data_IF_160989339258
#
_entry.id   IF_160989339258
#
_cell.length_a   1.000
_cell.length_b   1.000
_cell.length_c   1.000
_cell.angle_alpha   90.00
_cell.angle_beta   90.00
_cell.angle_gamma   90.00
#
_symmetry.space_group_name_H-M   'P 1'
#
loop_
_entity.id
_entity.type
_entity.pdbx_description
1 polymer ?
#
# COMPACT_ATOMS: atom_id res chain seq x y z
N UNK A 1 -15.50 10.38 -20.20
CA UNK A 1 -14.09 10.38 -19.15
C UNK A 1 -14.05 10.82 -17.85
N UNK A 2 -13.96 12.89 -18.17
CA UNK A 2 -13.61 13.39 -16.78
C UNK A 2 -14.97 13.28 -15.45
N UNK A 3 -16.12 13.27 -15.77
CA UNK A 3 -16.81 13.07 -14.81
C UNK A 3 -17.01 11.63 -14.39
N UNK A 4 -16.23 10.35 -14.38
CA UNK A 4 -15.78 8.88 -14.17
C UNK A 4 -14.53 8.80 -13.50
N UNK A 5 -13.38 9.89 -13.55
CA UNK A 5 -12.28 10.26 -13.14
C UNK A 5 -12.78 11.12 -11.89
N UNK A 6 -13.80 12.14 -11.69
CA UNK A 6 -13.81 12.53 -10.61
C UNK A 6 -14.69 12.25 -9.78
N UNK A 7 -15.36 11.10 -9.92
CA UNK A 7 -16.33 10.31 -9.10
C UNK A 7 -15.18 9.37 -8.34
N UNK A 8 -14.65 8.86 -9.12
CA UNK A 8 -13.51 7.97 -8.33
C UNK A 8 -11.97 8.64 -7.58
N UNK A 9 -11.99 10.38 -7.45
CA UNK A 9 -11.25 10.83 -7.31
C UNK A 9 -10.60 10.60 -5.77
N UNK A 10 -11.27 10.33 -4.83
CA UNK A 10 -10.93 9.53 -3.72
C UNK A 10 -10.35 8.54 -3.31
N UNK A 11 -10.24 7.66 -4.09
CA UNK A 11 -9.55 6.38 -4.72
C UNK A 11 -8.55 6.35 -5.29
N UNK A 12 -8.40 7.56 -5.98
CA UNK A 12 -7.10 7.84 -6.61
C UNK A 12 -6.40 8.19 -5.62
N UNK A 13 -6.76 8.95 -4.93
CA UNK A 13 -5.83 9.46 -3.92
C UNK A 13 -5.71 8.96 -2.91
N UNK A 14 -6.15 8.10 -2.02
CA UNK A 14 -5.88 7.12 -1.41
C UNK A 14 -5.25 5.85 -2.28
N UNK A 15 -5.26 5.47 -2.90
CA UNK A 15 -3.64 4.46 -3.61
C UNK A 15 -2.67 5.55 -3.98
N UNK A 16 -2.97 6.69 -4.61
CA UNK A 16 -1.32 7.35 -4.82
C UNK A 16 -0.85 7.70 -3.85
N UNK A 17 -1.41 7.85 -2.44
CA UNK A 17 -0.54 8.05 -1.20
C UNK A 17 -0.25 7.16 -0.48
N UNK A 18 -1.14 5.69 -0.30
CA UNK A 18 -0.48 4.08 -0.37
C UNK A 18 0.50 3.81 -0.99
N UNK A 19 0.49 4.29 -2.18
CA UNK A 19 2.02 3.51 -3.24
C UNK A 19 3.06 4.44 -2.97
N UNK A 20 3.28 6.07 -2.62
CA UNK A 20 4.29 6.64 -1.83
C UNK A 20 4.54 6.35 -0.42
N UNK A 21 3.70 5.89 0.03
CA UNK A 21 4.34 5.21 1.17
C UNK A 21 5.14 3.80 0.97
N UNK A 22 4.36 3.27 -0.25
CA UNK A 22 5.09 1.51 -0.54
C UNK A 22 6.36 2.09 -0.64
N UNK A 23 6.65 3.71 -1.65
CA UNK A 23 7.98 2.67 -2.73
C UNK A 23 9.39 3.65 -1.71
N UNK A 24 8.64 4.44 -0.55
CA UNK A 24 9.18 5.09 0.88
C UNK A 24 9.85 3.95 1.38
N UNK A 25 8.82 3.15 2.01
CA UNK A 25 9.11 1.67 3.22
C UNK A 25 9.97 0.60 1.84
N UNK A 26 9.88 0.64 0.65
CA UNK A 26 10.73 -0.15 0.25
C UNK A 26 12.16 -0.08 -0.12
N UNK A 27 12.29 1.62 -0.51
CA UNK A 27 14.17 1.99 0.05
C UNK A 27 14.37 1.79 1.04
N UNK A 28 13.92 2.82 2.04
CA UNK A 28 14.05 2.63 3.40
C UNK A 28 15.04 1.31 4.29
N UNK A 29 13.70 0.03 4.34
CA UNK A 29 14.03 -1.16 4.11
C UNK A 29 15.44 -1.52 3.72
N UNK A 30 15.47 -1.66 2.39
CA UNK A 30 16.74 -2.01 2.00
C UNK A 30 18.31 -1.19 2.28
N UNK A 31 18.10 0.47 2.50
CA UNK A 31 19.21 0.69 2.43
C UNK A 31 19.37 0.51 4.48
N UNK A 32 18.52 0.90 5.18
CA UNK A 32 18.29 0.00 6.58
C UNK A 32 19.24 -1.49 7.19
N UNK A 33 18.80 -1.94 5.96
CA UNK A 33 19.58 -3.55 6.20
C UNK A 33 20.84 -3.73 5.86
N UNK A 34 21.45 -2.29 5.06
CA UNK A 34 23.07 -2.62 5.31
C UNK A 34 23.32 -1.81 5.66
N UNK A 35 22.53 -0.94 6.96
CA UNK A 35 23.35 -0.06 7.99
C UNK A 35 23.18 -1.06 8.90
N UNK A 36 22.12 -2.02 8.97
CA UNK A 36 22.25 -3.11 10.05
C UNK A 36 22.97 -3.78 10.25
N UNK A 37 23.97 -3.88 9.41
CA UNK A 37 24.71 -5.16 8.74
C UNK A 37 24.46 -6.30 8.55
N UNK A 38 22.88 -6.45 8.08
CA UNK A 38 22.21 -7.96 7.64
C UNK A 38 23.08 -8.64 6.35
N UNK A 39 23.38 -9.36 6.34
CA UNK A 39 23.68 -10.94 5.13
C UNK A 39 22.93 -10.88 3.92
N UNK A 40 23.64 -10.27 2.85
CA UNK A 40 22.48 -10.35 1.49
C UNK A 40 21.56 -11.21 1.59
N UNK A 41 21.77 -12.54 2.00
CA UNK A 41 21.09 -13.50 2.55
C UNK A 41 19.71 -13.34 3.60
N UNK A 42 19.68 -12.75 4.33
CA UNK A 42 18.61 -12.64 5.28
C UNK A 42 18.18 -10.98 4.98
N UNK A 43 18.65 -10.27 3.89
CA UNK A 43 17.89 -9.15 3.36
C UNK A 43 17.03 -10.18 2.52
N UNK A 44 17.82 -10.73 1.62
CA UNK A 44 16.75 -11.72 0.62
C UNK A 44 15.28 -12.40 1.25
N UNK A 45 15.87 -12.94 2.30
CA UNK A 45 14.86 -13.70 2.90
C UNK A 45 13.50 -12.66 3.52
N UNK A 46 13.63 -11.86 4.19
CA UNK A 46 12.46 -10.90 4.89
C UNK A 46 12.00 -10.05 3.46
N UNK A 47 12.80 -9.95 2.50
CA UNK A 47 12.07 -8.96 1.60
C UNK A 47 10.72 -10.39 0.64
N UNK A 48 11.65 -11.31 0.56
CA UNK A 48 10.65 -12.38 0.02
C UNK A 48 9.23 -12.74 1.32
N UNK A 49 9.31 -12.51 2.29
CA UNK A 49 8.06 -12.42 3.23
C UNK A 49 6.89 -11.49 2.50
N UNK A 50 7.10 -10.13 1.74
CA UNK A 50 6.88 -9.33 1.15
C UNK A 50 5.42 -10.78 -0.33
N UNK A 51 6.12 -11.74 -0.45
CA UNK A 51 5.27 -12.09 -1.87
C UNK A 51 4.77 -13.29 -1.05
N UNK A 52 5.15 -13.35 -0.31
CA UNK A 52 4.56 -14.98 0.46
C UNK A 52 2.97 -14.70 0.75
N UNK A 53 3.34 -13.40 1.74
CA UNK A 53 1.63 -12.17 2.13
C UNK A 53 1.18 -11.89 0.47
N UNK A 54 1.41 -11.32 -0.46
CA UNK A 54 0.80 -10.84 -1.55
C UNK A 54 -0.13 -12.05 -2.03
N UNK A 55 0.64 -13.53 -1.99
CA UNK A 55 -0.15 -14.42 -2.68
C UNK A 55 -1.34 -15.06 -1.60
N UNK A 56 -0.52 -15.27 -0.56
CA UNK A 56 -1.59 -15.30 0.59
C UNK A 56 -3.08 -14.01 0.42
N UNK A 57 -2.54 -12.81 0.18
CA UNK A 57 -4.04 -11.76 0.06
C UNK A 57 -4.55 -11.77 -1.04
N UNK A 58 -4.14 -12.72 -1.93
CA UNK A 58 -4.66 -12.55 -3.57
C UNK A 58 -5.57 -13.73 -3.13
N UNK A 59 -5.71 -14.55 -2.94
CA UNK A 59 -6.72 -16.01 -2.23
C UNK A 59 -7.45 -15.23 -1.36
N UNK A 60 -7.31 -14.73 -0.47
CA UNK A 60 -8.32 -14.14 0.84
C UNK A 60 -8.87 -13.13 0.43
N UNK A 61 -8.40 -12.27 -0.12
CA UNK A 61 -9.31 -10.80 -0.57
C UNK A 61 -11.02 -10.87 -0.72
N UNK A 62 -10.62 -11.31 -2.01
CA UNK A 62 -12.16 -11.41 -3.24
C UNK A 62 -13.13 -11.75 -2.46
N UNK A 63 -12.80 -13.71 -1.31
CA UNK A 63 -13.95 -13.28 -0.47
C UNK A 63 -13.99 -12.70 0.94
N UNK A 64 -13.70 -12.12 1.14
CA UNK A 64 -13.63 -10.62 2.28
C UNK A 64 -14.24 -9.59 1.53
N UNK A 65 -13.94 -9.03 0.29
CA UNK A 65 -14.73 -8.24 -0.37
C UNK A 65 -16.16 -8.50 -0.45
N UNK A 66 -16.52 -9.74 -0.86
CA UNK A 66 -17.81 -10.28 -1.25
C UNK A 66 -18.41 -10.04 0.46
N UNK A 67 -17.94 -10.41 1.49
CA UNK A 67 -18.41 -10.35 2.19
C UNK A 67 -18.67 -9.09 3.05
N UNK A 68 -17.69 -8.53 3.17
CA UNK A 68 -17.65 -7.15 4.13
C UNK A 68 -17.65 -5.60 3.44
N UNK A 69 -17.29 -6.09 1.99
CA UNK A 69 -17.53 -4.73 1.39
C UNK A 69 -16.45 -4.05 1.25
N UNK A 70 -16.01 -3.64 -0.03
CA UNK A 70 -15.03 -2.76 -0.94
C UNK A 70 -14.22 -2.08 0.50
N UNK A 71 -14.38 -0.75 0.56
CA UNK A 71 -14.25 -0.01 1.59
C UNK A 71 -13.69 -0.28 3.03
N UNK A 72 -14.44 -1.17 3.91
CA UNK A 72 -13.72 -1.92 4.79
C UNK A 72 -12.97 -2.75 4.46
N UNK A 73 -12.77 -3.11 4.07
CA UNK A 73 -11.54 -4.45 3.60
C UNK A 73 -10.39 -3.50 3.23
N UNK A 74 -10.50 -1.98 2.65
CA UNK A 74 -9.90 -1.03 2.09
C UNK A 74 -9.22 -0.89 3.79
N UNK A 75 -9.86 -0.16 4.27
CA UNK A 75 -9.56 0.10 5.60
C UNK A 75 -9.17 -0.33 6.99
N UNK A 76 -9.34 -1.89 6.65
CA UNK A 76 -8.91 -2.93 7.77
C UNK A 76 -6.89 -3.27 6.80
N UNK A 77 -7.41 -3.34 5.63
CA UNK A 77 -5.39 -4.07 5.21
C UNK A 77 -4.69 -2.34 5.01
N UNK A 78 -5.11 -1.10 4.95
CA UNK A 78 -4.69 0.02 5.10
C UNK A 78 -3.91 -0.09 6.38
N UNK A 79 -5.02 0.26 7.26
CA UNK A 79 -4.71 0.18 8.80
C UNK A 79 -3.48 -0.59 9.05
N UNK A 80 -3.57 -2.46 8.73
CA UNK A 80 -2.74 -3.59 9.07
C UNK A 80 -1.11 -2.97 8.15
N UNK A 81 -1.23 -2.55 6.83
CA UNK A 81 -0.05 -1.72 6.60
C UNK A 81 0.90 -0.60 7.31
N UNK A 82 -0.51 0.19 7.43
CA UNK A 82 1.16 1.17 8.68
C UNK A 82 0.73 0.65 9.91
N UNK A 83 0.29 -0.55 10.67
CA UNK A 83 0.93 -1.10 11.61
C UNK A 83 2.15 -2.06 11.35
N UNK A 84 2.31 -2.49 10.00
CA UNK A 84 3.67 -3.22 9.69
C UNK A 84 5.14 -2.18 9.82
N UNK A 85 4.49 -0.53 9.13
CA UNK A 85 5.76 0.28 9.21
C UNK A 85 6.32 0.51 11.00
N UNK A 86 5.64 0.58 11.62
CA UNK A 86 5.64 0.64 12.92
C UNK A 86 6.76 -0.56 13.80
N UNK A 87 5.90 -1.78 13.42
CA UNK A 87 6.74 -3.02 13.93
C UNK A 87 7.80 -3.19 13.43
N UNK A 88 8.23 -2.86 11.94
CA UNK A 88 9.84 -2.78 11.42
C UNK A 88 10.62 -2.09 11.95
N UNK A 89 10.29 -0.48 12.50
CA UNK A 89 11.05 0.54 13.32
C UNK A 89 11.37 -0.26 15.12
N UNK A 90 9.76 -0.55 15.54
CA UNK A 90 10.23 -0.85 16.86
C UNK A 90 10.78 -2.12 17.39
N UNK A 91 10.87 -3.10 16.23
CA UNK A 91 11.70 -4.52 16.42
C UNK A 91 12.77 -4.32 15.23
N UNK A 92 13.75 -4.06 15.42
CA UNK A 92 15.03 -4.36 14.12
C UNK A 92 15.98 -5.51 14.47
N UNK A 93 14.73 -6.61 13.73
CA UNK A 93 15.84 -7.68 13.95
C UNK A 93 15.13 -8.49 12.40
N UNK A 94 16.03 -9.69 11.73
CA UNK A 94 15.35 -10.25 10.72
C UNK A 94 14.06 -11.04 10.72
N UNK A 95 13.73 -11.62 12.04
CA UNK A 95 12.60 -12.02 11.90
C UNK A 95 11.02 -11.03 12.00
N UNK A 96 11.13 -10.27 12.90
CA UNK A 96 10.30 -9.26 12.69
C UNK A 96 10.11 -8.47 11.20
N UNK A 97 11.32 -8.07 10.64
CA UNK A 97 11.25 -7.62 9.34
C UNK A 97 10.58 -8.53 8.38
N UNK A 98 10.78 -10.07 8.89
CA UNK A 98 10.05 -10.90 7.88
C UNK A 98 8.51 -10.94 8.00
N UNK A 99 8.23 -10.83 9.40
CA UNK A 99 7.03 -10.61 9.58
C UNK A 99 5.88 -9.39 9.04
N UNK A 100 6.90 -8.17 9.23
CA UNK A 100 5.88 -6.89 8.85
C UNK A 100 6.09 -6.85 7.27
N UNK A 101 6.93 -7.34 6.80
CA UNK A 101 7.08 -7.35 4.66
C UNK A 101 5.99 -8.32 4.66
N UNK A 102 5.64 -9.50 5.65
CA UNK A 102 4.17 -10.69 4.89
C UNK A 102 3.16 -9.69 5.26
N UNK A 103 3.02 -9.02 6.49
CA UNK A 103 1.81 -7.81 6.63
C UNK A 103 1.84 -6.76 5.82
N UNK A 104 3.34 -6.14 5.37
CA UNK A 104 2.53 -5.71 4.34
C UNK A 104 2.42 -6.37 2.81
N UNK A 105 2.86 -7.21 2.28
CA UNK A 105 2.30 -7.87 1.22
C UNK A 105 0.71 -8.41 0.89
N UNK A 106 0.48 -9.02 2.18
CA UNK A 106 -1.26 -9.15 2.29
C UNK A 106 -2.08 -7.87 2.30
N UNK A 107 -1.36 -6.58 2.87
CA UNK A 107 -2.25 -5.44 2.92
C UNK A 107 -2.01 -5.23 1.93
N UNK A 108 -1.42 -4.85 1.09
CA UNK A 108 -0.89 -3.77 -0.50
C UNK A 108 -1.63 -4.64 -1.55
N UNK A 109 -2.12 -5.93 -1.06
CA UNK A 109 -2.61 -6.58 -2.06
C UNK A 109 -3.37 -6.52 -2.35
N UNK A 110 -4.73 -6.68 -1.37
CA UNK A 110 -5.94 -6.22 -1.02
C UNK A 110 -6.14 -5.26 -1.09
N UNK A 111 -5.59 -4.52 -0.79
CA UNK A 111 -5.80 -2.76 -1.61
C UNK A 111 -5.61 -2.81 -2.68
N UNK A 112 -4.84 -3.12 -3.74
CA UNK A 112 -4.65 -4.10 -4.99
C UNK A 112 -6.26 -4.16 -5.61
N UNK A 113 -6.54 -5.40 -5.32
CA UNK A 113 -7.62 -6.28 -5.34
C UNK A 113 -9.26 -5.68 -4.86
N UNK A 114 -9.16 -4.52 -3.77
CA UNK A 114 -10.23 -3.83 -3.49
C UNK A 114 -10.16 -2.83 -4.65
N UNK A 115 -9.40 -1.85 -4.92
CA UNK A 115 -9.11 -0.61 -5.84
C UNK A 115 -9.43 -1.01 -7.41
N UNK A 116 -9.15 -2.56 -7.94
CA UNK A 116 -9.64 -2.64 -9.23
C UNK A 116 -11.00 -3.13 -9.01
N UNK A 117 -11.45 -4.07 -8.43
CA UNK A 117 -12.39 -4.22 -8.40
C UNK A 117 -13.94 -2.80 -8.24
N UNK A 118 -13.22 -2.08 -7.59
CA UNK A 118 -14.05 -0.91 -7.50
C UNK A 118 -14.33 -0.30 -8.41
N UNK A 119 -12.65 -0.12 -9.43
CA UNK A 119 -13.04 0.76 -10.17
C UNK A 119 -13.82 -0.05 -11.83
N UNK A 120 -13.19 -1.43 -11.87
CA UNK A 120 -14.03 -2.39 -12.27
C UNK A 120 -15.84 -2.43 -12.34
N UNK A 121 -16.34 -1.89 -11.14
CA UNK A 121 -17.76 -1.81 -11.06
C UNK A 121 -18.39 -0.42 -11.23
N UNK A 122 -17.41 0.28 -11.39
CA UNK A 122 -17.63 1.91 -12.30
C UNK A 122 -17.84 1.91 -13.54
N UNK A 123 -17.10 0.94 -14.12
CA UNK A 123 -16.34 1.18 -15.25
C UNK A 123 -17.46 0.14 -15.97
N UNK A 124 -17.77 1.55 -17.63
CA UNK A 124 -18.46 0.90 -18.69
C UNK A 124 -17.14 0.30 -19.97
N UNK A 125 -18.04 -0.52 -21.03
CA UNK A 125 -16.70 -1.26 -21.81
C UNK A 125 -16.08 0.11 -22.16
N UNK A 126 -16.83 1.09 -22.83
CA UNK A 126 -16.50 2.21 -23.62
C UNK A 126 -14.98 3.13 -22.38
N UNK A 127 -15.05 2.79 -21.14
CA UNK A 127 -14.40 4.02 -20.75
C UNK A 127 -13.26 2.74 -19.36
N UNK A 128 -13.62 2.02 -19.23
CA UNK A 128 -13.01 0.95 -18.72
C UNK A 128 -10.99 1.18 -18.92
N UNK A 129 -10.71 0.87 -19.74
CA UNK A 129 -9.36 1.12 -20.06
C UNK A 129 -8.51 2.27 -19.67
N UNK A 130 -9.35 3.35 -19.71
CA UNK A 130 -8.80 4.86 -19.37
C UNK A 130 -8.42 4.56 -17.90
N UNK A 131 -9.62 4.56 -17.48
CA UNK A 131 -9.63 4.12 -15.89
C UNK A 131 -8.86 3.39 -15.34
N UNK A 132 -8.56 2.17 -15.68
CA UNK A 132 -7.32 1.25 -15.02
C UNK A 132 -6.01 1.78 -16.03
N UNK A 133 -5.98 2.42 -16.96
CA UNK A 133 -4.62 3.34 -17.18
C UNK A 133 -4.23 4.79 -16.42
N UNK A 134 -5.35 5.34 -15.70
CA UNK A 134 -5.07 6.37 -14.63
C UNK A 134 -4.90 5.97 -13.82
N UNK A 135 -5.62 4.66 -13.34
CA UNK A 135 -5.15 4.02 -12.10
C UNK A 135 -3.36 3.51 -12.33
N UNK A 136 -3.01 2.90 -13.03
CA UNK A 136 -1.59 1.84 -13.18
C UNK A 136 -0.72 3.42 -13.41
N UNK A 137 -1.09 4.53 -14.21
CA UNK A 137 -0.38 5.88 -13.56
C UNK A 137 0.02 6.51 -12.12
N UNK A 138 -0.77 6.49 -11.81
CA UNK A 138 -0.92 7.20 -9.83
C UNK A 138 -0.02 5.98 -9.11
N UNK A 139 -0.25 4.29 -9.72
CA UNK A 139 0.73 3.43 -9.00
C UNK A 139 1.86 4.11 -8.95
N UNK A 140 2.45 3.76 -10.38
CA UNK A 140 4.03 4.16 -10.84
C UNK A 140 4.47 5.11 -10.46
N UNK A 141 3.38 6.79 -10.91
CA UNK A 141 3.96 7.88 -10.16
C UNK A 141 4.04 8.18 -8.51
N UNK A 142 3.03 7.63 -7.96
CA UNK A 142 3.22 7.12 -6.21
C UNK A 142 4.50 6.32 -5.42
N UNK A 143 4.58 5.49 -6.77
CA UNK A 143 5.89 4.83 -6.49
C UNK A 143 7.02 5.52 -6.61
N UNK A 144 7.48 6.08 -7.53
CA UNK A 144 8.64 7.00 -8.00
C UNK A 144 8.59 8.26 -7.19
N UNK A 145 7.35 8.99 -6.16
CA UNK A 145 7.76 9.88 -5.70
C UNK A 145 8.02 9.29 -4.15
N UNK A 146 7.64 8.13 -4.00
CA UNK A 146 7.76 7.39 -2.26
C UNK A 146 9.28 7.05 -2.51
N UNK A 147 10.28 6.65 -3.42
CA UNK A 147 11.68 5.86 -3.53
C UNK A 147 12.09 7.60 -3.55
N UNK A 148 11.70 8.64 -4.05
CA UNK A 148 12.28 9.70 -4.10
C UNK A 148 12.34 10.76 -2.38
N UNK A 149 11.52 10.40 -1.68
CA UNK A 149 11.24 10.77 -0.32
C UNK A 149 12.18 10.31 0.23
N UNK A 150 12.79 9.47 0.11
CA UNK A 150 14.64 8.78 1.38
C UNK A 150 15.10 10.05 0.79
N UNK A 151 15.30 10.92 0.33
CA UNK A 151 16.44 11.87 0.24
C UNK A 151 15.86 13.23 1.45
N UNK A 152 14.78 12.64 1.73
CA UNK A 152 14.42 14.23 2.96
C UNK A 152 14.62 13.37 4.06
N UNK A 153 15.04 12.30 4.16
CA UNK A 153 15.01 11.79 5.85
C UNK A 153 16.04 10.74 6.00
N UNK A 154 16.93 10.65 6.85
CA UNK A 154 18.27 9.46 6.72
C UNK A 154 17.28 8.15 7.62
N UNK A 155 17.98 7.23 6.42
CA UNK A 155 17.28 6.43 6.96
C UNK A 155 17.93 5.56 8.64
N UNK A 156 18.92 6.12 8.82
CA UNK A 156 19.12 5.65 10.33
C UNK A 156 18.31 5.44 10.71
N UNK A 157 17.22 6.75 11.26
CA UNK A 157 16.48 7.20 12.08
C UNK A 157 15.01 6.35 11.99
N UNK A 158 14.26 6.66 12.79
CA UNK A 158 12.42 6.12 12.72
C UNK A 158 11.89 6.91 12.20
N UNK A 159 12.09 8.29 11.56
CA UNK A 159 11.33 9.50 11.07
C UNK A 159 10.73 8.69 9.83
N UNK A 160 11.53 7.60 8.65
CA UNK A 160 11.11 7.56 7.37
C UNK A 160 9.76 6.57 7.42
N UNK A 161 9.73 5.49 8.76
CA UNK A 161 9.33 4.34 8.76
C UNK A 161 7.59 5.35 9.69
N UNK A 162 8.17 6.17 10.32
CA UNK A 162 6.92 7.03 11.03
C UNK A 162 5.81 7.87 9.73
N UNK A 163 6.92 8.04 8.54
CA UNK A 163 6.36 8.61 7.49
C UNK A 163 5.49 7.50 7.00
N UNK A 164 6.23 6.80 6.50
CA UNK A 164 5.38 6.11 5.76
C UNK A 164 4.20 5.59 6.63
N UNK A 165 3.77 5.09 7.99
CA UNK A 165 2.84 4.82 8.59
C UNK A 165 1.49 6.15 8.37
N UNK A 166 2.17 7.43 8.91
CA UNK A 166 1.00 8.58 8.39
C UNK A 166 0.31 8.43 7.30
N UNK A 167 1.79 7.99 5.64
CA UNK A 167 1.19 8.09 4.43
C UNK A 167 0.19 7.17 4.25
N UNK A 168 0.38 5.86 5.01
CA UNK A 168 -0.64 4.43 5.34
C UNK A 168 -1.67 5.12 5.84
N UNK A 169 -1.80 5.75 7.10
CA UNK A 169 -3.64 6.61 7.57
C UNK A 169 -3.62 7.25 6.87
N UNK A 170 -3.06 8.51 6.52
CA UNK A 170 -3.90 9.29 5.25
C UNK A 170 -4.31 8.83 4.25
N UNK A 171 -3.78 7.67 3.61
CA UNK A 171 -4.42 7.11 2.24
C UNK A 171 -6.27 6.92 2.76
N UNK A 172 -6.53 6.41 3.87
CA UNK A 172 -7.96 6.11 4.33
C UNK A 172 -9.15 7.40 4.42
N UNK A 173 -8.14 8.37 4.30
CA UNK A 173 -9.33 9.35 4.70
C UNK A 173 -9.91 9.95 3.41
N UNK A 174 -9.71 9.61 2.20
CA UNK A 174 -10.31 10.30 1.31
C UNK A 174 -11.37 8.99 1.12
N UNK A 175 -10.70 7.41 1.06
CA UNK A 175 -11.52 6.73 0.94
C UNK A 175 -13.01 6.36 1.87
N UNK A 176 -12.46 6.45 3.01
CA UNK A 176 -13.79 6.66 3.75
C UNK A 176 -14.88 7.89 3.39
N UNK A 177 -13.93 8.80 3.02
CA UNK A 177 -15.31 10.24 2.89
C UNK A 177 -16.34 9.36 1.67
N UNK A 178 -16.04 8.95 0.57
CA UNK A 178 -16.89 8.50 -0.11
C UNK A 178 -18.33 7.61 0.35
N UNK A 179 -18.06 7.07 1.32
CA UNK A 179 -19.42 5.99 2.18
C UNK A 179 -20.21 7.10 2.79
N UNK A 180 -20.11 8.50 3.07
CA UNK A 180 -20.43 9.50 3.31
C UNK A 180 -21.66 10.33 2.52
N UNK A 181 -20.82 9.94 1.06
CA UNK A 181 -21.31 10.72 -0.15
C UNK A 181 -22.24 10.13 -0.72
N UNK A 182 -22.42 8.56 -0.82
CA UNK A 182 -23.41 7.91 -1.26
C UNK A 182 -24.51 7.04 -0.54
N UNK A 183 -25.74 7.10 -1.30
CA UNK A 183 -27.04 7.13 -0.48
C UNK A 183 -26.76 5.22 -0.90
#
# INVERSE_FOLDING_TARGET
MQKEVKKSWALFIGIGTMMIAHGLQLQVMGIRSVIENFSVITTGIFMSGYYIGYFVGSKTTPKLVSKVGHIRVFAAFASLASLSALLAVAYVNPFMWTISRFITGISLVSCYIVSESWLNDRATNKNRGQLLSAYMIIIYLGLSIGMLLLNVSDPINYEPFILVSVLLSLALVPVSYTHLTLP
#
